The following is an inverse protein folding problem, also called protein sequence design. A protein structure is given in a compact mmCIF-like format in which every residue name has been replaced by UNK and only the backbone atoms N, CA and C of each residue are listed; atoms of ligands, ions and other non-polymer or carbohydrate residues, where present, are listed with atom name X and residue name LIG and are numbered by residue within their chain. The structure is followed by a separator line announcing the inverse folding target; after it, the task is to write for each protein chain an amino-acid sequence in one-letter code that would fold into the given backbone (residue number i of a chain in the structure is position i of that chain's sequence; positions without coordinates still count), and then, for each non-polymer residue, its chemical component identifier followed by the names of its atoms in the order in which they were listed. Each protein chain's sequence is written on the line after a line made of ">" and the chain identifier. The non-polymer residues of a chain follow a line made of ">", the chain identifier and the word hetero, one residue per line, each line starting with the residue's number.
data_IF_102309312782
#
_entry.id   IF_102309312782
#
_cell.length_a   1.000
_cell.length_b   1.000
_cell.length_c   1.000
_cell.angle_alpha   90.00
_cell.angle_beta   90.00
_cell.angle_gamma   90.00
#
_symmetry.space_group_name_H-M   'P 1'
#
loop_
_entity.id
_entity.type
_entity.pdbx_description
1 polymer ?
#
# COMPACT_ATOMS: atom_id res chain seq x y z
N UNK A 1 10.40 -16.84 9.46
CA UNK A 1 9.54 -16.87 9.93
C UNK A 1 8.60 -16.21 8.32
N UNK A 2 7.51 -16.39 7.77
CA UNK A 2 6.86 -15.94 6.75
C UNK A 2 6.72 -14.21 7.36
N UNK A 3 6.53 -13.27 6.46
CA UNK A 3 6.32 -11.95 6.69
C UNK A 3 4.78 -11.55 6.11
N UNK A 4 4.29 -12.44 5.08
CA UNK A 4 3.36 -12.36 4.07
C UNK A 4 3.02 -13.70 3.93
N UNK A 5 2.07 -14.27 4.20
CA UNK A 5 1.16 -15.75 3.92
C UNK A 5 0.07 -15.51 3.29
N UNK A 6 -0.13 -15.65 1.26
CA UNK A 6 -1.44 -16.09 1.03
C UNK A 6 -1.84 -17.08 0.97
N UNK A 7 -2.92 -17.74 1.60
CA UNK A 7 -3.74 -18.52 0.98
C UNK A 7 -5.41 -18.58 0.09
N UNK A 8 -5.03 -19.65 -0.93
CA UNK A 8 -6.50 -19.94 -1.35
C UNK A 8 -6.89 -18.58 -1.85
N UNK A 9 -6.33 -17.34 -2.48
CA UNK A 9 -6.62 -15.76 -2.31
C UNK A 9 -7.08 -16.09 -4.26
N UNK A 10 -8.43 -15.86 -4.06
CA UNK A 10 -9.27 -15.59 -4.87
C UNK A 10 -10.13 -14.06 -4.73
N UNK A 11 -9.81 -13.71 -6.47
CA UNK A 11 -10.78 -12.20 -6.69
C UNK A 11 -11.37 -12.84 -7.37
N UNK A 12 -12.71 -12.21 -7.57
CA UNK A 12 -13.68 -11.85 -8.37
C UNK A 12 -14.26 -10.67 -8.40
N UNK A 13 -14.21 -9.65 -9.50
CA UNK A 13 -14.97 -8.21 -9.88
C UNK A 13 -16.09 -8.78 -10.41
N UNK A 14 -17.31 -8.35 -9.72
CA UNK A 14 -18.55 -7.91 -10.71
C UNK A 14 -19.14 -7.15 -11.33
N UNK A 15 -18.96 -6.42 -12.39
CA UNK A 15 -19.30 -5.29 -13.30
C UNK A 15 -20.82 -5.61 -14.01
N UNK A 16 -21.50 -4.88 -14.05
CA UNK A 16 -22.83 -4.72 -14.98
C UNK A 16 -23.49 -6.43 -15.68
N UNK A 17 -22.87 -7.56 -14.57
CA UNK A 17 -23.31 -9.00 -15.16
C UNK A 17 -21.78 -9.87 -15.68
N UNK A 18 -21.12 -8.89 -15.68
CA UNK A 18 -19.45 -9.74 -15.88
C UNK A 18 -19.09 -9.73 -15.10
N UNK A 19 -18.92 -11.18 -14.61
CA UNK A 19 -17.78 -12.17 -14.01
C UNK A 19 -16.31 -12.04 -14.54
N UNK A 20 -15.34 -10.75 -13.73
CA UNK A 20 -14.19 -11.10 -14.07
C UNK A 20 -13.38 -11.76 -12.83
N UNK A 21 -12.80 -13.24 -12.97
CA UNK A 21 -11.91 -13.51 -11.77
C UNK A 21 -10.40 -12.93 -12.45
N UNK A 22 -10.15 -12.05 -11.67
CA UNK A 22 -8.87 -11.36 -11.42
C UNK A 22 -7.91 -12.25 -11.04
N UNK A 23 -8.19 -13.14 -9.73
CA UNK A 23 -7.22 -13.57 -9.24
C UNK A 23 -7.85 -15.06 -8.53
N UNK A 24 -7.35 -16.44 -9.12
CA UNK A 24 -7.70 -17.56 -8.72
C UNK A 24 -6.43 -18.53 -8.07
N UNK A 25 -6.48 -18.85 -6.77
CA UNK A 25 -6.34 -19.90 -5.95
C UNK A 25 -5.32 -19.50 -5.81
N UNK A 26 -4.49 -18.05 -5.45
CA UNK A 26 -3.47 -18.01 -5.67
C UNK A 26 -2.68 -18.41 -4.18
N UNK A 27 -1.53 -19.09 -4.07
CA UNK A 27 -0.45 -19.46 -2.64
C UNK A 27 1.02 -19.15 -2.94
N UNK A 28 0.83 -18.17 -2.07
CA UNK A 28 2.63 -17.23 -1.58
C UNK A 28 2.64 -17.44 -0.53
N UNK A 29 4.10 -17.43 -0.29
CA UNK A 29 4.79 -17.07 1.08
C UNK A 29 5.83 -16.11 0.51
N UNK A 30 6.08 -15.15 1.28
CA UNK A 30 7.28 -14.13 1.08
C UNK A 30 7.72 -13.98 2.80
N UNK A 31 9.15 -14.34 3.08
CA UNK A 31 9.80 -14.43 3.81
C UNK A 31 10.06 -13.03 4.59
N UNK A 32 10.32 -12.75 5.58
CA UNK A 32 11.28 -11.26 6.03
C UNK A 32 12.46 -11.40 5.60
N UNK A 33 12.80 -10.13 4.84
CA UNK A 33 13.96 -9.68 4.34
C UNK A 33 14.00 -10.00 2.98
N UNK A 34 12.98 -10.73 2.48
CA UNK A 34 13.16 -10.52 0.62
C UNK A 34 12.30 -9.44 -0.02
N UNK A 35 12.68 -9.62 -1.32
CA UNK A 35 12.54 -8.68 -2.62
C UNK A 35 11.80 -9.68 -3.09
N UNK A 36 10.57 -9.39 -2.90
CA UNK A 36 9.52 -10.71 -3.59
C UNK A 36 8.97 -9.41 -5.08
N UNK A 37 9.48 -10.29 -6.60
CA UNK A 37 8.84 -10.00 -7.21
C UNK A 37 7.92 -10.73 -8.44
N UNK A 38 6.73 -9.75 -8.65
CA UNK A 38 5.59 -10.28 -9.68
C UNK A 38 5.78 -10.32 -10.53
N UNK A 39 5.90 -11.10 -11.80
CA UNK A 39 5.91 -10.61 -12.95
C UNK A 39 4.29 -11.34 -13.79
N UNK A 40 4.09 -10.64 -15.08
CA UNK A 40 2.92 -11.13 -15.69
C UNK A 40 2.57 -10.08 -16.95
N UNK A 41 2.30 -10.46 -17.73
CA UNK A 41 1.65 -8.94 -19.04
C UNK A 41 0.80 -8.52 -18.50
N UNK A 42 0.40 -7.60 -18.91
CA UNK A 42 -0.81 -6.50 -18.69
C UNK A 42 -2.30 -7.01 -18.38
N UNK A 43 -3.08 -6.92 -17.34
CA UNK A 43 -4.25 -7.63 -17.01
C UNK A 43 -3.95 -8.49 -16.24
N UNK A 44 -2.73 -9.49 -15.62
CA UNK A 44 -2.84 -10.55 -15.58
C UNK A 44 -3.06 -10.43 -13.97
N UNK A 45 -3.48 -9.78 -13.03
CA UNK A 45 -4.03 -9.30 -11.76
C UNK A 45 -3.20 -8.81 -10.86
N UNK A 46 -1.70 -8.55 -11.38
CA UNK A 46 -0.63 -8.05 -10.39
C UNK A 46 -0.76 -7.14 -9.63
N UNK A 47 -1.26 -5.79 -9.68
CA UNK A 47 -2.12 -4.90 -9.10
C UNK A 47 -3.08 -5.24 -8.40
N UNK A 48 -3.98 -6.14 -8.79
CA UNK A 48 -4.98 -6.70 -7.69
C UNK A 48 -4.68 -7.51 -6.70
N UNK A 49 -3.46 -8.37 -7.02
CA UNK A 49 -3.14 -8.78 -5.72
C UNK A 49 -2.27 -8.25 -4.56
N UNK A 50 -1.43 -7.05 -5.00
CA UNK A 50 -0.60 -6.31 -4.68
C UNK A 50 -1.79 -5.22 -4.10
N UNK A 51 -2.84 -5.10 -3.98
CA UNK A 51 -4.20 -4.31 -3.45
C UNK A 51 -5.07 -5.66 -2.28
N UNK A 52 -4.59 -6.72 -2.26
CA UNK A 52 -4.87 -7.81 -1.98
C UNK A 52 -4.28 -7.95 -0.51
N UNK A 53 -2.92 -7.82 -0.96
CA UNK A 53 -2.20 -7.76 0.45
C UNK A 53 -2.08 -6.89 1.38
N UNK A 54 -2.03 -5.62 1.25
CA UNK A 54 -2.62 -4.51 2.16
C UNK A 54 -4.00 -4.29 2.39
N UNK A 55 -4.45 -5.52 1.69
CA UNK A 55 -6.19 -5.53 1.89
C UNK A 55 -7.08 -3.90 1.79
N UNK A 56 -6.55 -2.94 0.67
CA UNK A 56 -6.99 -2.21 0.00
C UNK A 56 -8.46 -3.08 -0.95
N UNK A 57 -8.49 -3.89 -1.40
CA UNK A 57 -8.87 -4.70 -2.03
C UNK A 57 -9.08 -6.39 -0.78
N UNK A 58 -10.39 -6.26 -0.80
CA UNK A 58 -10.87 -7.53 -0.14
C UNK A 58 -10.93 -8.98 -0.93
N UNK A 59 -10.18 -10.01 -0.98
CA UNK A 59 -10.60 -11.20 -1.06
C UNK A 59 -12.06 -11.82 -1.46
N UNK A 60 -12.62 -12.27 -3.20
CA UNK A 60 -13.34 -12.91 -2.59
C UNK A 60 -13.24 -14.32 -1.43
N UNK A 61 -12.51 -15.04 -1.82
CA UNK A 61 -11.82 -16.44 -1.13
C UNK A 61 -10.48 -16.55 -0.63
N UNK A 62 -10.11 -16.93 0.28
CA UNK A 62 -8.80 -17.40 0.90
C UNK A 62 -8.70 -16.15 1.77
N UNK A 63 -7.33 -16.21 1.92
CA UNK A 63 -6.38 -15.14 3.53
C UNK A 63 -5.27 -14.72 3.19
N UNK A 64 -5.32 -13.43 3.22
CA UNK A 64 -3.76 -13.02 3.61
C UNK A 64 -3.49 -12.87 5.27
N UNK A 65 -2.87 -13.45 5.51
CA UNK A 65 -1.70 -13.41 6.48
C UNK A 65 -0.46 -12.11 6.85
N UNK A 66 -0.51 -11.26 7.49
CA UNK A 66 0.68 -10.67 7.77
C UNK A 66 1.27 -10.90 8.79
N UNK A 67 2.30 -11.30 9.44
CA UNK A 67 3.29 -11.91 10.76
C UNK A 67 1.98 -12.95 11.43
N UNK A 68 1.40 -13.76 10.47
CA UNK A 68 0.32 -14.71 11.02
C UNK A 68 -0.87 -14.16 11.52
N UNK A 69 -0.99 -13.01 11.26
CA UNK A 69 -2.09 -12.17 11.58
C UNK A 69 -3.37 -11.72 10.11
N UNK A 70 -4.61 -12.71 10.25
CA UNK A 70 -5.47 -12.26 9.22
C UNK A 70 -5.94 -11.24 8.90
N UNK A 71 -5.85 -10.89 7.89
CA UNK A 71 -6.17 -9.35 7.89
C UNK A 71 -7.99 -9.48 7.59
N UNK A 72 -8.41 -10.74 7.26
CA UNK A 72 -9.98 -10.77 6.81
C UNK A 72 -10.63 -11.38 8.48
N UNK A 73 -9.86 -11.03 9.43
CA UNK A 73 -10.42 -10.91 10.72
C UNK A 73 -10.25 -10.13 11.87
N UNK A 74 -9.44 -8.87 11.00
CA UNK A 74 -9.17 -7.56 12.03
C UNK A 74 -10.59 -6.54 11.84
N UNK A 75 -10.80 -6.00 12.73
CA UNK A 75 -12.16 -4.98 12.44
C UNK A 75 -11.03 -3.67 11.74
N UNK A 76 -11.82 -2.63 10.79
CA UNK A 76 -11.42 -1.95 10.45
C UNK A 76 -10.72 -0.53 10.94
N UNK A 77 -10.54 -0.67 12.23
CA UNK A 77 -9.35 0.28 12.97
C UNK A 77 -8.45 -0.44 13.23
N UNK A 78 -8.57 -1.60 13.22
CA UNK A 78 -6.96 -2.90 13.17
C UNK A 78 -6.32 -2.55 11.64
N UNK A 79 -7.03 -2.87 10.65
CA UNK A 79 -6.61 -2.97 9.50
C UNK A 79 -6.13 -1.69 8.93
N UNK A 80 -6.93 -0.35 9.40
CA UNK A 80 -5.79 1.04 9.39
C UNK A 80 -4.81 1.02 10.21
N UNK A 81 -4.65 0.60 11.11
CA UNK A 81 -3.37 0.29 11.80
C UNK A 81 -2.13 -0.60 11.30
N UNK A 82 -2.67 -1.80 10.85
CA UNK A 82 -1.88 -2.22 10.00
C UNK A 82 -1.02 -1.65 8.72
N UNK A 83 -2.15 -1.29 8.41
CA UNK A 83 -2.27 -0.28 6.95
C UNK A 83 -0.71 0.47 7.16
N UNK A 84 -0.76 1.06 8.31
CA UNK A 84 0.05 1.97 8.80
C UNK A 84 1.67 1.66 8.81
N UNK A 85 1.67 0.25 8.89
CA UNK A 85 2.59 -0.54 9.07
C UNK A 85 3.50 -1.08 7.67
N UNK A 86 2.22 -0.69 6.50
CA UNK A 86 2.86 -1.38 4.63
C UNK A 86 2.69 0.31 4.25
N UNK A 87 4.02 0.39 3.49
CA UNK A 87 4.03 1.17 2.38
C UNK A 87 3.83 1.06 0.94
N UNK A 88 2.63 1.35 0.05
CA UNK A 88 2.77 1.11 -0.67
C UNK A 88 2.81 2.46 -1.87
N UNK A 89 3.74 2.09 -2.82
CA UNK A 89 3.98 3.27 -4.23
C UNK A 89 3.42 2.50 -5.47
N UNK A 90 1.87 3.35 -5.42
CA UNK A 90 1.15 3.55 -6.49
C UNK A 90 1.69 3.58 -7.80
N UNK A 91 1.08 3.47 -8.99
CA UNK A 91 1.69 3.37 -10.45
C UNK A 91 1.06 5.19 -11.03
N UNK A 92 -0.04 5.70 -10.15
CA UNK A 92 -0.39 7.25 -10.20
C UNK A 92 0.52 7.43 -8.68
N UNK A 93 0.56 9.03 -9.05
CA UNK A 93 1.67 9.82 -7.89
C UNK A 93 0.80 9.85 -6.42
N UNK A 94 -0.65 10.02 -6.72
CA UNK A 94 -1.46 9.92 -5.57
C UNK A 94 -1.31 10.89 -4.60
N UNK A 95 -0.72 12.08 -4.92
CA UNK A 95 -0.06 13.16 -4.49
C UNK A 95 -1.60 14.25 -4.18
N UNK A 96 -1.49 14.65 -2.94
CA UNK A 96 -2.49 15.61 -2.59
C UNK A 96 -2.36 17.10 -3.89
N UNK A 97 -2.74 17.29 -4.13
CA UNK A 97 -2.70 17.74 -5.35
C UNK A 97 -2.86 19.65 -4.78
N UNK A 98 -3.45 20.07 -4.01
CA UNK A 98 -4.07 21.14 -3.00
C UNK A 98 -2.96 21.46 -2.27
N UNK A 99 -2.11 20.52 -1.78
CA UNK A 99 -0.59 20.39 -1.15
C UNK A 99 0.72 20.83 -1.45
N UNK A 100 1.38 21.51 -1.25
CA UNK A 100 2.84 21.53 -1.65
C UNK A 100 3.64 20.03 -1.03
N UNK A 101 5.07 20.34 -1.71
CA UNK A 101 5.75 18.87 -1.35
C UNK A 101 5.87 18.57 -0.11
N UNK A 102 6.31 19.48 0.74
CA UNK A 102 6.41 19.62 2.35
C UNK A 102 5.35 18.76 3.43
N UNK A 103 3.84 19.26 2.71
CA UNK A 103 2.92 18.98 3.36
C UNK A 103 2.49 17.49 2.75
N UNK A 104 2.72 17.18 1.43
CA UNK A 104 2.29 16.12 1.05
C UNK A 104 3.22 14.70 1.76
N UNK A 105 4.47 15.04 2.05
CA UNK A 105 5.45 13.78 3.07
C UNK A 105 5.19 13.99 4.07
N UNK A 106 4.74 15.00 5.14
CA UNK A 106 4.38 15.20 6.38
C UNK A 106 2.69 14.49 6.48
N UNK A 107 2.15 14.37 5.62
CA UNK A 107 0.70 13.58 5.59
C UNK A 107 0.72 12.77 6.49
N UNK A 108 1.37 11.66 6.00
CA UNK A 108 1.16 10.04 6.40
C UNK A 108 1.70 10.30 7.58
N UNK A 109 2.83 10.65 8.07
CA UNK A 109 3.27 11.64 9.17
C UNK A 109 2.37 11.84 10.86
N UNK A 110 1.61 13.23 10.04
CA UNK A 110 0.27 13.77 10.76
C UNK A 110 -0.61 12.40 11.21
N UNK A 111 -0.70 11.56 10.21
CA UNK A 111 -2.03 10.38 10.14
C UNK A 111 -1.22 9.95 11.59
N UNK A 112 -0.11 9.26 11.79
CA UNK A 112 0.31 8.59 12.77
C UNK A 112 0.76 9.23 14.14
N UNK A 113 0.06 10.46 13.90
CA UNK A 113 0.18 11.27 15.17
C UNK A 113 1.83 11.80 16.02
N UNK A 114 2.34 11.97 14.70
CA UNK A 114 3.71 12.72 14.48
C UNK A 114 3.57 14.18 14.57
N UNK A 115 4.52 15.43 15.54
CA UNK A 115 3.78 16.46 15.95
C UNK A 115 4.15 17.67 14.71
N UNK A 116 3.49 18.20 14.27
CA UNK A 116 3.83 19.05 12.90
C UNK A 116 4.65 19.54 12.73
N UNK A 117 5.78 19.63 14.45
CA UNK A 117 7.41 20.29 13.57
C UNK A 117 8.60 19.32 13.60
N UNK A 118 7.78 18.18 14.50
CA UNK A 118 9.06 16.90 13.63
C UNK A 118 8.53 16.41 12.54
N UNK A 119 7.48 16.03 12.11
CA UNK A 119 7.13 15.74 10.65
C UNK A 119 7.69 16.40 9.42
N UNK A 120 7.70 18.13 9.88
CA UNK A 120 8.61 19.03 9.03
C UNK A 120 10.07 18.68 9.21
N UNK A 121 10.67 18.70 10.11
CA UNK A 121 12.48 18.11 10.58
C UNK A 121 12.63 16.73 9.31
N UNK A 122 11.61 15.58 9.90
CA UNK A 122 11.67 14.36 8.95
C UNK A 122 11.39 14.92 7.50
N UNK A 123 10.85 15.50 7.31
CA UNK A 123 10.36 15.60 6.11
C UNK A 123 11.36 16.02 4.69
N UNK A 124 12.16 17.17 5.72
CA UNK A 124 13.01 18.17 4.83
C UNK A 124 14.54 17.10 4.52
N UNK A 125 14.81 16.03 6.05
CA UNK A 125 15.73 15.48 5.67
C UNK A 125 15.68 14.33 4.45
N UNK A 126 13.84 13.91 4.33
CA UNK A 126 13.68 13.23 3.06
C UNK A 126 14.05 13.86 1.93
N UNK A 127 13.59 14.96 2.06
CA UNK A 127 13.90 16.10 0.55
C UNK A 127 15.10 16.10 0.15
N UNK A 128 16.37 16.02 1.37
CA UNK A 128 18.09 16.36 1.24
C UNK A 128 18.53 14.88 0.74
N UNK A 129 17.99 13.64 0.97
CA UNK A 129 17.72 12.34 0.74
C UNK A 129 18.11 12.18 -0.96
N UNK A 130 16.70 12.51 -1.32
CA UNK A 130 16.64 12.85 -3.02
C UNK A 130 16.97 13.96 -3.44
N UNK A 131 17.67 14.87 -2.92
CA UNK A 131 18.13 16.20 -3.70
C UNK A 131 17.17 16.99 -4.43
N UNK A 132 16.03 17.09 -3.42
CA UNK A 132 14.75 17.82 -3.93
C UNK A 132 14.83 19.26 -2.66
N UNK A 133 15.35 19.45 -2.11
CA UNK A 133 15.57 20.63 -0.76
C UNK A 133 14.59 21.44 -1.59
N UNK A 134 15.10 22.03 -2.74
CA UNK A 134 14.84 23.33 -3.34
C UNK A 134 12.96 23.14 -3.65
N UNK A 135 12.48 22.01 -4.08
CA UNK A 135 11.19 22.28 -3.93
C UNK A 135 10.00 21.63 -3.04
N UNK A 136 10.85 22.25 -1.91
CA UNK A 136 9.77 22.08 -0.63
C UNK A 136 7.99 22.93 -0.54
N UNK A 137 8.41 23.92 -0.99
CA UNK A 137 7.42 24.52 -1.43
C UNK A 137 6.82 24.78 -2.59
N UNK A 138 7.00 23.61 -3.72
CA UNK A 138 6.13 23.38 -5.11
C UNK A 138 4.85 22.54 -4.64
N UNK A 139 4.12 22.87 -5.57
CA UNK A 139 2.95 21.85 -5.87
C UNK A 139 3.03 20.87 -6.80
N UNK A 140 2.38 19.74 -6.81
CA UNK A 140 2.77 18.20 -7.67
C UNK A 140 2.06 18.57 -8.90
N UNK A 141 1.29 20.03 -9.43
CA UNK A 141 1.60 20.38 -10.96
C UNK A 141 2.47 21.11 -11.14
N UNK A 142 3.67 21.41 -10.64
CA UNK A 142 5.07 22.43 -10.75
C UNK A 142 6.30 21.23 -11.37
#
# INVERSE_FOLDING_TARGET
>A
MSEIEVKHLTKTFEQKGLHVEALKDINLTIEAGDIYGIIGMSGAGKSTLVRCLNYLERPTEGQVLIEGKDLGNLSEKELRKQRSDIAMIFQHFNLLMQKNVIDNICFPLQIQGVGKKEAKEKARELLKTVGLEDKEKAYPAQ
#
